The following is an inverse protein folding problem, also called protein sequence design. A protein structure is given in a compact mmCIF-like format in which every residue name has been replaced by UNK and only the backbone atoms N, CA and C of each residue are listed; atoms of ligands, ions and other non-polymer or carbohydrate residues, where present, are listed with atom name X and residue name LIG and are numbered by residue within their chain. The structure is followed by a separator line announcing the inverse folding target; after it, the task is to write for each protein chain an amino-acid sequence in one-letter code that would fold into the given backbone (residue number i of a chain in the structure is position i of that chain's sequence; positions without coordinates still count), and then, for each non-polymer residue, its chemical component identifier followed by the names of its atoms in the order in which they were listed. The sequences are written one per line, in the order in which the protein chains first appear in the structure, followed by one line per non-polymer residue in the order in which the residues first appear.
data_IF_259346417130
#
_entry.id   IF_259346417130
#
_cell.length_a   1.000
_cell.length_b   1.000
_cell.length_c   1.000
_cell.angle_alpha   90.00
_cell.angle_beta   90.00
_cell.angle_gamma   90.00
#
_symmetry.space_group_name_H-M   'P 1'
#
loop_
_entity.id
_entity.type
_entity.pdbx_description
1 polymer ?
#
# COMPACT_ATOMS: atom_id res chain seq x y z
N UNK A 1 -13.47 -5.28 34.12
CA UNK A 1 -11.61 -6.17 33.30
C UNK A 1 -12.32 -5.87 31.35
N UNK A 2 -11.83 -4.82 31.09
CA UNK A 2 -12.59 -4.72 29.19
C UNK A 2 -11.57 -5.45 28.93
N UNK A 3 -12.14 -6.67 27.92
CA UNK A 3 -11.27 -7.25 27.15
C UNK A 3 -10.84 -6.71 25.88
N UNK A 4 -9.38 -5.93 26.28
CA UNK A 4 -8.99 -5.54 25.07
C UNK A 4 -8.49 -5.96 24.36
N UNK A 5 -8.37 -7.48 23.99
CA UNK A 5 -7.46 -8.35 22.81
C UNK A 5 -8.63 -8.26 21.67
N UNK A 6 -10.31 -8.05 21.28
CA UNK A 6 -10.62 -7.88 20.28
C UNK A 6 -10.69 -5.82 19.91
N UNK A 7 -10.18 -5.00 20.39
CA UNK A 7 -10.39 -3.94 19.65
C UNK A 7 -9.19 -3.86 18.93
N UNK A 8 -7.86 -4.45 19.25
CA UNK A 8 -6.87 -4.24 17.88
C UNK A 8 -6.85 -4.47 17.04
N UNK A 9 -7.28 -6.01 16.71
CA UNK A 9 -7.54 -6.05 15.09
C UNK A 9 -8.63 -5.37 14.69
N UNK A 10 -9.83 -4.81 15.12
CA UNK A 10 -10.68 -3.86 14.75
C UNK A 10 -10.32 -2.67 13.87
N UNK A 11 -9.33 -2.43 14.61
CA UNK A 11 -8.67 -0.41 14.74
C UNK A 11 -7.86 -0.59 13.45
N UNK A 12 -6.47 -1.70 13.67
CA UNK A 12 -6.19 -2.00 11.99
C UNK A 12 -6.69 -2.21 11.58
N UNK A 13 -7.57 -3.05 10.99
CA UNK A 13 -8.27 -2.66 10.05
C UNK A 13 -8.40 -1.82 9.07
N UNK A 14 -9.36 -0.86 10.00
CA UNK A 14 -10.09 0.20 9.96
C UNK A 14 -9.01 1.46 9.45
N UNK A 15 -7.36 0.90 10.32
CA UNK A 15 -6.99 2.25 9.73
C UNK A 15 -5.94 1.40 8.71
N UNK A 16 -5.67 0.18 8.04
CA UNK A 16 -5.08 -0.11 7.08
C UNK A 16 -6.33 0.29 5.86
N UNK A 17 -7.10 0.22 6.00
CA UNK A 17 -8.26 0.40 4.86
C UNK A 17 -8.17 1.75 4.48
N UNK A 18 -7.80 2.94 5.55
CA UNK A 18 -7.54 4.41 5.09
C UNK A 18 -6.06 4.85 4.77
N UNK A 19 -4.80 3.42 5.05
CA UNK A 19 -3.61 3.36 4.79
C UNK A 19 -3.51 3.46 3.10
N UNK A 20 -3.84 1.95 3.05
CA UNK A 20 -4.68 1.46 1.48
C UNK A 20 -5.04 2.84 0.29
N UNK A 21 -5.87 3.59 0.58
CA UNK A 21 -7.03 4.39 0.35
C UNK A 21 -5.76 5.53 -0.28
N UNK A 22 -4.73 5.71 1.16
CA UNK A 22 -3.80 6.84 0.98
C UNK A 22 -2.79 6.43 -0.04
N UNK A 23 -2.42 5.04 -0.18
CA UNK A 23 -1.37 5.18 -1.40
C UNK A 23 -1.67 4.80 -2.43
N UNK A 24 -3.19 4.19 -2.66
CA UNK A 24 -3.65 4.29 -3.93
C UNK A 24 -4.21 5.29 -4.54
N UNK A 25 -4.56 6.54 -3.45
CA UNK A 25 -4.49 7.68 -4.21
C UNK A 25 -3.47 8.84 -4.86
N UNK A 26 -2.03 8.52 -3.84
CA UNK A 26 -1.13 9.06 -3.91
C UNK A 26 -0.18 8.56 -5.40
N UNK A 27 -0.66 7.24 -5.43
CA UNK A 27 -0.17 6.25 -7.28
C UNK A 27 -1.21 6.57 -7.87
N UNK A 28 -1.75 6.70 -7.40
CA UNK A 28 -2.75 7.53 -8.98
C UNK A 28 -2.33 8.89 -9.18
N UNK A 29 -1.96 9.75 -8.53
CA UNK A 29 -1.51 11.06 -8.40
C UNK A 29 -0.59 11.42 -8.58
N UNK A 30 0.44 10.30 -8.43
CA UNK A 30 1.61 10.66 -9.27
C UNK A 30 1.68 10.55 -10.66
N UNK A 31 2.77 11.51 -11.55
CA UNK A 31 3.02 11.78 -12.50
C UNK A 31 3.86 10.13 -13.28
N UNK A 32 3.92 9.16 -13.68
CA UNK A 32 4.36 8.64 -13.97
C UNK A 32 3.78 6.81 -13.81
N UNK A 33 2.84 6.81 -12.90
CA UNK A 33 1.44 6.08 -12.96
C UNK A 33 0.29 6.01 -13.14
N UNK A 34 0.00 7.13 -14.31
CA UNK A 34 -1.34 7.21 -15.18
C UNK A 34 -1.54 5.46 -15.90
N UNK A 35 -0.58 4.74 -16.17
CA UNK A 35 -0.37 3.80 -16.85
C UNK A 35 -0.07 2.56 -15.94
N UNK A 36 0.05 2.62 -14.80
CA UNK A 36 0.42 1.76 -13.78
C UNK A 36 -0.76 1.50 -13.19
N UNK A 37 -1.20 0.21 -13.10
CA UNK A 37 -2.07 -0.49 -12.32
C UNK A 37 -2.22 -1.14 -11.21
N UNK A 38 -1.41 -0.50 -10.06
CA UNK A 38 -1.14 -0.41 -8.42
C UNK A 38 -2.26 -0.65 -7.61
N UNK A 39 -2.75 -1.68 -7.32
CA UNK A 39 -3.18 -2.02 -6.31
C UNK A 39 -2.63 -2.05 -4.74
N UNK A 40 -3.00 -1.57 -3.72
CA UNK A 40 -2.37 -1.79 -2.31
C UNK A 40 -3.46 -2.33 -1.70
N UNK A 41 -2.85 -3.56 -0.83
CA UNK A 41 -3.91 -4.21 -0.09
C UNK A 41 -2.72 -4.66 1.50
N UNK A 42 -3.84 -4.55 2.42
CA UNK A 42 -3.33 -4.47 3.59
C UNK A 42 -3.73 -5.85 4.43
N UNK A 43 -2.61 -6.76 4.99
CA UNK A 43 -3.38 -7.88 5.54
C UNK A 43 -2.26 -7.87 7.02
N UNK A 44 -2.45 -8.56 7.68
CA UNK A 44 -1.60 -9.50 8.93
C UNK A 44 -0.59 -8.64 9.15
N UNK A 45 -0.72 -6.84 9.55
CA UNK A 45 0.05 -5.81 9.88
C UNK A 45 1.02 -5.94 8.59
N UNK A 46 1.47 -5.98 7.04
CA UNK A 46 1.77 -6.32 5.86
C UNK A 46 1.35 -5.64 5.09
N UNK A 47 2.06 -4.92 4.30
CA UNK A 47 0.88 -3.68 2.99
C UNK A 47 2.05 -4.45 2.14
N UNK A 48 0.61 -5.14 0.88
CA UNK A 48 1.00 -5.56 -0.12
C UNK A 48 0.60 -4.76 -1.31
N UNK A 49 1.66 -4.56 -2.07
CA UNK A 49 1.31 -3.92 -3.43
C UNK A 49 1.49 -4.64 -4.26
N UNK A 50 0.73 -4.90 -4.88
CA UNK A 50 0.33 -6.14 -6.38
C UNK A 50 -0.24 -4.54 -7.46
N UNK A 51 0.24 -5.30 -8.76
CA UNK A 51 0.11 -4.67 -9.72
C UNK A 51 1.33 -4.89 -10.86
N UNK A 52 0.56 -3.57 -12.23
CA UNK A 52 1.95 -2.92 -13.25
C UNK A 52 2.55 -1.99 -13.38
N UNK A 53 3.63 -1.67 -13.24
CA UNK A 53 4.02 -0.55 -13.54
C UNK A 53 5.11 -0.21 -14.81
N UNK A 54 4.73 0.95 -15.54
CA UNK A 54 5.45 1.18 -16.88
C UNK A 54 6.52 1.28 -16.84
N UNK A 55 7.14 1.96 -15.59
CA UNK A 55 8.38 1.69 -15.20
C UNK A 55 9.16 1.55 -14.13
N UNK A 56 10.77 1.35 -14.07
CA UNK A 56 10.85 0.71 -12.96
C UNK A 56 11.47 2.05 -11.46
N UNK A 57 10.96 3.05 -12.29
CA UNK A 57 11.26 4.43 -11.78
C UNK A 57 9.47 4.48 -10.76
N UNK A 58 9.00 4.22 -11.56
CA UNK A 58 7.22 3.93 -10.66
C UNK A 58 6.99 2.81 -9.68
N UNK A 59 7.58 1.82 -10.00
CA UNK A 59 8.04 0.62 -8.54
C UNK A 59 8.96 1.76 -7.25
N UNK A 60 9.67 2.03 -8.00
CA UNK A 60 10.68 2.38 -6.79
C UNK A 60 9.17 3.82 -6.33
N UNK A 61 9.18 4.62 -6.68
CA UNK A 61 8.38 5.69 -6.20
C UNK A 61 7.03 4.70 -5.32
N UNK A 62 6.21 3.87 -5.72
CA UNK A 62 5.09 2.95 -5.14
C UNK A 62 5.88 2.67 -3.63
N UNK A 63 6.89 2.03 -3.95
CA UNK A 63 7.55 1.74 -2.86
C UNK A 63 7.49 2.27 -1.31
N UNK A 64 8.77 3.69 -2.12
CA UNK A 64 8.81 4.72 -1.39
C UNK A 64 7.54 5.32 -0.27
N UNK A 65 6.68 5.60 -1.25
CA UNK A 65 5.47 6.30 -1.08
C UNK A 65 4.57 5.24 0.10
N UNK A 66 4.56 3.84 0.30
CA UNK A 66 4.21 2.88 0.85
C UNK A 66 4.63 3.01 2.19
N UNK A 67 6.17 3.03 2.01
CA UNK A 67 6.94 3.44 3.70
C UNK A 67 6.87 4.72 4.13
N UNK A 68 6.58 5.29 3.11
CA UNK A 68 6.47 6.42 4.51
C UNK A 68 4.85 6.85 4.44
N UNK A 69 4.22 6.51 3.96
CA UNK A 69 2.76 6.57 4.72
C UNK A 69 2.38 5.50 5.90
N UNK A 70 2.72 3.97 5.40
CA UNK A 70 2.76 2.76 6.39
C UNK A 70 4.61 2.68 6.77
N UNK A 71 4.64 3.07 8.37
CA UNK A 71 5.63 2.68 8.99
C UNK A 71 5.25 1.00 9.69
N UNK A 72 5.10 0.32 8.28
CA UNK A 72 4.44 -1.07 8.59
C UNK A 72 5.37 -2.24 7.48
N UNK A 73 5.92 -3.11 7.51
CA UNK A 73 6.35 -4.17 6.24
C UNK A 73 5.70 -4.13 5.26
N UNK A 74 6.07 -3.75 3.99
CA UNK A 74 6.03 -3.71 2.80
C UNK A 74 6.38 -4.31 1.96
N UNK A 75 5.55 -5.19 1.20
CA UNK A 75 5.90 -6.32 -0.25
C UNK A 75 5.59 -6.06 -1.20
N UNK A 76 6.29 -5.83 -2.43
CA UNK A 76 6.23 -5.60 -3.04
C UNK A 76 5.98 -6.74 -4.47
N UNK A 77 4.94 -6.72 -5.21
CA UNK A 77 5.02 -7.68 -6.27
C UNK A 77 4.13 -6.98 -7.36
N UNK A 78 5.17 -5.81 -7.93
CA UNK A 78 4.64 -5.31 -8.78
C UNK A 78 5.46 -5.29 -10.03
N UNK A 79 5.16 -5.89 -11.23
CA UNK A 79 5.64 -6.54 -12.72
C UNK A 79 5.61 -4.95 -13.36
N UNK A 80 7.33 -5.19 -13.85
CA UNK A 80 7.27 -3.81 -14.81
C UNK A 80 6.88 -4.44 -16.22
N UNK A 81 6.01 -3.89 -16.99
CA UNK A 81 5.49 -3.74 -18.43
C UNK A 81 6.06 -3.09 -19.38
N UNK A 82 7.01 -3.53 -19.82
CA UNK A 82 8.15 -2.98 -20.93
C UNK A 82 6.95 -2.52 -21.83
#
# INVERSE_FOLDING_TARGET
MFNLSGIQESFFGDRMAGVCQAITSALAFESGLEKSSISAMAENDVIYLEGTADSVEAIDIAINLASSISNCRILSHVEPVY
#
